data_IF_441678012406
#
_entry.id   IF_441678012406
#
_cell.length_a   1.000
_cell.length_b   1.000
_cell.length_c   1.000
_cell.angle_alpha   90.00
_cell.angle_beta   90.00
_cell.angle_gamma   90.00
#
_symmetry.space_group_name_H-M   'P 1'
#
loop_
_entity.id
_entity.type
_entity.pdbx_description
1 polymer ?
#
# COMPACT_ATOMS: atom_id res chain seq x y z
N UNK A 1 4.13 -8.14 -14.79
CA UNK A 1 4.51 -8.29 -13.70
C UNK A 1 4.83 -6.88 -13.14
N UNK A 2 4.35 -6.47 -11.88
CA UNK A 2 4.53 -5.26 -11.60
C UNK A 2 5.13 -5.89 -10.19
N UNK A 3 6.93 -5.19 -10.05
CA UNK A 3 7.49 -5.92 -8.78
C UNK A 3 7.02 -5.10 -7.74
N UNK A 4 7.28 -4.01 -7.45
CA UNK A 4 6.53 -3.29 -6.69
C UNK A 4 5.74 -1.63 -6.98
N UNK A 5 5.63 -0.81 -6.05
CA UNK A 5 4.68 0.76 -6.05
C UNK A 5 4.71 0.86 -4.76
N UNK A 6 4.79 2.40 -5.31
CA UNK A 6 4.79 3.31 -3.79
C UNK A 6 3.32 4.06 -3.89
N UNK A 7 3.03 4.21 -2.31
CA UNK A 7 1.86 5.00 -1.88
C UNK A 7 2.43 6.15 -0.99
N UNK A 8 1.88 6.90 -0.46
CA UNK A 8 2.45 7.81 0.30
C UNK A 8 1.37 7.97 1.74
N UNK A 9 1.97 8.05 2.68
CA UNK A 9 0.74 7.17 3.87
C UNK A 9 1.07 8.54 5.28
N UNK A 10 0.20 9.25 5.96
CA UNK A 10 1.10 10.11 6.92
C UNK A 10 1.56 9.46 8.67
N UNK A 11 1.53 8.20 8.65
CA UNK A 11 2.27 7.24 9.43
C UNK A 11 2.40 5.96 8.48
N UNK A 12 3.98 6.24 7.34
CA UNK A 12 4.03 4.70 6.95
C UNK A 12 4.59 3.99 7.77
N UNK A 13 5.20 3.77 8.97
CA UNK A 13 5.62 2.72 9.87
C UNK A 13 4.31 1.96 10.09
N UNK A 14 3.50 2.36 10.35
CA UNK A 14 1.80 1.63 10.72
C UNK A 14 1.19 0.99 9.58
N UNK A 15 1.49 1.87 8.50
CA UNK A 15 1.03 1.44 7.29
C UNK A 15 1.28 0.61 6.92
N UNK A 16 2.53 0.51 6.37
CA UNK A 16 3.20 -0.54 6.29
C UNK A 16 3.27 -2.31 7.20
N UNK A 17 3.19 -1.70 8.57
CA UNK A 17 2.29 -2.68 9.01
C UNK A 17 0.92 -3.38 8.59
N UNK A 18 0.36 -2.43 8.59
CA UNK A 18 -0.88 -3.33 8.70
C UNK A 18 -0.97 -4.27 6.99
N UNK A 19 -0.48 -3.18 6.06
CA UNK A 19 -0.30 -4.03 4.70
C UNK A 19 0.50 -5.15 4.51
N UNK A 20 1.26 -5.21 5.40
CA UNK A 20 2.07 -6.31 5.69
C UNK A 20 1.02 -7.41 6.64
N UNK A 21 0.52 -6.89 7.30
CA UNK A 21 -1.01 -7.93 7.62
C UNK A 21 -1.87 -9.01 7.07
N UNK A 22 -2.55 -7.59 5.58
CA UNK A 22 -2.95 -8.03 4.64
C UNK A 22 -2.70 -8.64 4.06
N UNK A 23 -0.91 -8.69 3.71
CA UNK A 23 -0.54 -9.64 2.77
C UNK A 23 0.09 -10.81 3.03
N UNK A 24 -0.14 -10.89 4.55
CA UNK A 24 0.41 -12.45 5.08
C UNK A 24 1.94 -12.03 4.79
N UNK A 25 2.91 -11.27 5.00
CA UNK A 25 4.37 -10.56 4.86
C UNK A 25 5.10 -9.84 6.24
N UNK A 26 5.63 -9.25 5.80
CA UNK A 26 6.77 -8.73 6.76
C UNK A 26 6.55 -7.07 6.33
N UNK A 27 6.79 -6.32 7.29
CA UNK A 27 7.19 -4.53 7.14
C UNK A 27 8.59 -4.80 7.63
N UNK A 28 9.12 -3.74 6.46
CA UNK A 28 10.84 -3.58 6.92
C UNK A 28 11.19 -1.85 6.92
N UNK A 29 12.02 -1.19 7.54
CA UNK A 29 12.31 -0.22 6.99
C UNK A 29 12.91 0.13 5.44
N UNK A 30 12.64 1.45 5.04
CA UNK A 30 12.88 1.90 3.53
C UNK A 30 14.66 2.91 3.52
N UNK A 31 15.43 2.58 3.99
CA UNK A 31 16.31 3.70 4.27
C UNK A 31 16.47 4.97 3.20
N UNK A 32 16.37 4.46 1.78
CA UNK A 32 16.99 5.69 0.68
C UNK A 32 15.89 6.78 0.47
N UNK A 33 14.70 6.63 1.41
CA UNK A 33 13.93 7.76 1.86
C UNK A 33 13.30 8.04 3.42
N UNK A 34 14.32 8.57 4.11
CA UNK A 34 13.94 8.56 5.64
C UNK A 34 13.03 8.89 5.87
N UNK A 35 12.04 7.84 6.97
CA UNK A 35 10.67 7.54 7.52
C UNK A 35 9.67 6.83 6.15
N UNK A 36 10.00 6.41 5.59
CA UNK A 36 9.75 5.35 4.54
C UNK A 36 9.87 3.55 5.46
N UNK A 37 8.60 2.92 4.81
CA UNK A 37 8.89 1.28 5.43
C UNK A 37 8.36 1.22 3.53
N UNK A 38 8.90 -0.98 3.77
CA UNK A 38 8.14 -1.81 2.47
C UNK A 38 7.35 -2.59 3.19
N UNK A 39 6.55 -2.57 2.80
CA UNK A 39 5.46 -4.06 2.88
C UNK A 39 5.96 -5.06 2.01
N UNK A 40 6.60 -5.88 2.42
CA UNK A 40 6.98 -6.81 1.55
C UNK A 40 5.90 -8.66 2.11
N UNK A 41 5.82 -8.80 0.33
CA UNK A 41 4.79 -10.09 0.19
C UNK A 41 5.50 -11.31 0.60
N UNK A 42 7.00 -11.66 0.59
CA UNK A 42 7.43 -12.35 1.05
C UNK A 42 7.77 -13.60 0.12
N UNK A 43 6.92 -13.45 -1.53
CA UNK A 43 6.55 -14.02 -2.62
C UNK A 43 8.07 -14.29 -3.31
N UNK A 44 7.92 -15.46 -4.46
CA UNK A 44 9.62 -15.34 -5.06
C UNK A 44 10.20 -14.51 -5.98
N UNK A 45 9.23 -13.49 -6.40
CA UNK A 45 9.41 -12.07 -6.57
C UNK A 45 10.00 -10.78 -6.07
N UNK A 46 9.72 -10.70 -4.88
CA UNK A 46 9.84 -9.76 -4.10
C UNK A 46 9.31 -8.95 -3.79
N UNK A 47 7.71 -9.50 -4.53
CA UNK A 47 6.77 -7.92 -4.17
C UNK A 47 6.52 -7.10 -3.04
N UNK A 48 6.00 -6.09 -3.16
CA UNK A 48 6.47 -4.79 -1.94
C UNK A 48 5.05 -3.50 -2.56
N UNK A 49 4.82 -3.63 -1.31
CA UNK A 49 4.35 -2.16 -1.36
C UNK A 49 5.80 -0.84 -0.63
N UNK A 50 6.01 0.14 -1.37
CA UNK A 50 6.84 1.21 -0.56
C UNK A 50 5.80 2.52 -0.17
N UNK A 51 5.93 2.17 1.17
CA UNK A 51 5.17 3.03 1.86
C UNK A 51 6.23 4.57 1.91
N UNK A 52 5.54 5.60 1.53
CA UNK A 52 6.35 7.00 1.90
C UNK A 52 5.94 8.13 2.53
N UNK A 53 5.95 8.69 2.95
CA UNK A 53 5.37 10.10 3.98
C UNK A 53 4.93 10.57 3.29
N UNK A 54 3.68 10.92 3.58
CA UNK A 54 2.75 11.58 2.64
C UNK A 54 3.45 13.61 2.47
N UNK A 55 3.17 13.93 0.95
CA UNK A 55 3.67 15.07 0.50
C UNK A 55 5.27 14.62 -0.49
N UNK A 56 5.78 13.02 -0.06
CA UNK A 56 6.89 12.63 -0.95
C UNK A 56 6.29 12.54 -2.59
N UNK A 57 7.27 13.36 -2.93
CA UNK A 57 7.49 13.24 -4.62
C UNK A 57 9.06 12.64 -5.22
N UNK A 58 8.96 11.90 -6.01
CA UNK A 58 9.53 11.60 -7.08
C UNK A 58 10.02 12.28 -8.19
N UNK A 59 11.65 12.81 -8.19
CA UNK A 59 11.22 13.54 -9.31
C UNK A 59 12.90 13.08 -9.74
N UNK A 60 12.76 13.59 -11.15
CA UNK A 60 14.58 13.26 -11.53
C UNK A 60 15.24 13.52 -11.31
N UNK A 61 16.18 12.92 -10.91
CA UNK A 61 17.72 13.56 -9.99
C UNK A 61 18.72 13.55 -11.15
N UNK A 62 19.86 14.34 -10.79
CA UNK A 62 20.83 14.47 -11.91
C UNK A 62 21.33 12.99 -12.02
N UNK A 63 22.81 12.92 -12.58
CA UNK A 63 23.25 11.39 -13.24
C UNK A 63 22.66 10.65 -12.49
N UNK A 64 21.94 10.36 -11.18
CA UNK A 64 22.37 8.82 -10.34
C UNK A 64 20.59 8.64 -10.56
N UNK A 65 20.05 9.07 -11.17
CA UNK A 65 18.68 8.99 -11.39
C UNK A 65 17.55 9.59 -10.73
N UNK A 66 16.27 9.13 -9.92
CA UNK A 66 15.31 9.83 -9.34
C UNK A 66 15.55 10.18 -7.65
N UNK A 67 15.15 11.19 -7.72
CA UNK A 67 15.28 11.82 -6.00
C UNK A 67 14.27 12.47 -5.43
N UNK A 68 13.91 12.34 -4.28
CA UNK A 68 12.89 12.40 -3.33
C UNK A 68 13.04 13.55 -2.93
N UNK A 69 11.68 14.48 -2.98
CA UNK A 69 11.27 15.71 -2.22
C UNK A 69 9.85 16.00 -1.76
N UNK A 70 10.14 16.63 -0.63
CA UNK A 70 9.03 16.54 0.45
C UNK A 70 8.24 17.95 0.15
N UNK A 71 6.60 17.90 0.21
CA UNK A 71 5.65 18.58 -0.37
C UNK A 71 4.71 18.91 0.04
N UNK A 72 3.45 20.17 0.75
CA UNK A 72 2.65 19.35 0.92
C UNK A 72 1.84 18.15 0.18
N UNK A 73 1.03 17.46 1.38
CA UNK A 73 0.02 16.68 0.75
C UNK A 73 -1.28 16.96 0.18
N UNK A 74 -1.19 15.93 -0.70
CA UNK A 74 -2.48 16.02 -1.89
C UNK A 74 -3.49 15.79 -1.42
N UNK A 75 -3.81 14.63 -0.90
CA UNK A 75 -4.98 13.72 -0.01
C UNK A 75 -5.05 13.11 -1.20
N UNK A 76 -6.35 12.72 -1.82
CA UNK A 76 -7.00 11.99 -3.12
C UNK A 76 -6.34 12.28 -3.93
N UNK A 77 -6.24 11.00 -4.99
CA UNK A 77 -5.25 10.92 -6.24
C UNK A 77 -6.15 9.69 -7.05
N UNK A 78 -5.72 9.45 -8.25
CA UNK A 78 -5.96 8.15 -8.86
C UNK A 78 -5.15 7.16 -9.22
N UNK A 79 -4.16 7.05 -8.52
CA UNK A 79 -3.27 6.19 -8.00
C UNK A 79 -3.88 5.00 -7.19
N UNK A 80 -4.04 3.94 -7.91
CA UNK A 80 -4.35 2.54 -6.83
C UNK A 80 -3.93 1.75 -7.44
N UNK A 81 -4.33 0.51 -6.81
CA UNK A 81 -3.61 -1.25 -7.42
C UNK A 81 -4.59 -2.65 -6.89
N UNK A 82 -4.70 -3.56 -7.31
CA UNK A 82 -5.25 -4.13 -6.61
C UNK A 82 -3.68 -5.17 -6.43
N UNK A 83 -4.34 -6.17 -5.18
CA UNK A 83 -3.34 -7.19 -4.61
C UNK A 83 -4.00 -7.80 -4.01
N UNK A 84 -3.36 -8.85 -4.90
CA UNK A 84 -4.08 -10.45 -4.64
C UNK A 84 -3.13 -11.05 -2.63
N UNK A 85 -3.64 -11.55 -2.34
CA UNK A 85 -3.38 -12.02 -0.90
C UNK A 85 -4.11 -13.25 -0.59
N UNK A 86 -2.99 -14.11 0.23
CA UNK A 86 -3.75 -15.38 0.99
C UNK A 86 -4.73 -15.13 1.99
N UNK A 87 -4.47 -14.10 2.36
CA UNK A 87 -4.99 -13.78 3.87
C UNK A 87 -6.64 -13.65 3.28
N UNK A 88 -7.79 -14.87 4.29
CA UNK A 88 -9.41 -14.07 3.84
C UNK A 88 -10.17 -13.18 3.99
N UNK A 89 -11.06 -12.97 3.31
CA UNK A 89 -11.52 -11.88 3.31
C UNK A 89 -12.30 -11.29 4.42
N UNK A 90 -12.47 -12.35 5.54
CA UNK A 90 -12.86 -11.68 7.09
C UNK A 90 -12.01 -11.05 7.75
N UNK A 91 -10.87 -11.45 7.35
CA UNK A 91 -9.26 -11.14 8.17
C UNK A 91 -9.35 -9.77 7.75
N UNK A 92 -9.16 -9.55 6.15
CA UNK A 92 -9.01 -8.32 5.97
C UNK A 92 -9.81 -7.09 6.11
N UNK A 93 -11.17 -7.27 6.31
CA UNK A 93 -12.42 -6.47 6.88
C UNK A 93 -12.03 -6.52 7.86
N UNK A 94 -12.02 -7.46 9.06
CA UNK A 94 -11.24 -7.09 10.56
C UNK A 94 -10.43 -6.46 10.27
N UNK A 95 -9.38 -6.02 9.83
CA UNK A 95 -7.84 -5.46 10.08
C UNK A 95 -8.50 -3.90 9.49
N UNK A 96 -9.24 -3.90 8.20
CA UNK A 96 -9.83 -2.61 8.03
C UNK A 96 -10.42 -2.16 9.08
N UNK A 97 -11.85 -2.81 9.79
CA UNK A 97 -12.42 -2.02 10.85
C UNK A 97 -11.57 -1.54 12.09
N UNK A 98 -10.46 -2.47 12.10
CA UNK A 98 -9.68 -2.14 13.72
C UNK A 98 -9.04 -0.98 13.11
N UNK A 99 -8.17 -0.52 11.90
CA UNK A 99 -7.88 0.35 11.71
C UNK A 99 -8.67 2.25 11.54
N UNK A 100 -10.05 1.60 11.44
CA UNK A 100 -10.98 2.80 11.06
C UNK A 100 -10.78 3.13 9.59
N UNK A 101 -10.62 2.16 8.88
CA UNK A 101 -10.24 2.73 7.10
C UNK A 101 -11.89 1.86 7.02
N UNK A 102 -11.94 2.47 5.54
CA UNK A 102 -13.25 2.26 5.22
C UNK A 102 -12.90 1.18 4.24
N UNK A 103 -13.93 0.28 3.98
CA UNK A 103 -13.96 -1.42 3.36
C UNK A 103 -15.30 -1.50 3.01
N UNK A 104 -14.97 -1.61 1.47
CA UNK A 104 -16.27 -1.66 1.10
C UNK A 104 -16.41 -3.67 0.00
N UNK A 105 -17.17 -4.14 0.22
CA UNK A 105 -17.06 -5.34 -1.11
C UNK A 105 -18.01 -5.18 -2.36
N UNK A 106 -17.01 -4.91 -3.03
CA UNK A 106 -17.36 -4.99 -4.24
C UNK A 106 -17.75 -5.66 -5.53
N UNK A 107 -18.68 -5.96 -6.53
CA UNK A 107 -18.35 -6.82 -7.45
C UNK A 107 -18.17 -6.15 -8.84
N UNK A 108 -17.18 -6.41 -9.37
CA UNK A 108 -16.39 -5.57 -10.72
C UNK A 108 -16.65 -6.54 -11.72
N UNK A 109 -18.06 -7.21 -11.45
CA UNK A 109 -18.52 -8.34 -12.75
C UNK A 109 -17.80 -9.54 -13.47
N UNK A 110 -16.52 -9.53 -13.50
CA UNK A 110 -16.05 -10.92 -13.69
C UNK A 110 -14.72 -11.43 -12.55
N UNK A 111 -14.89 -10.44 -11.19
CA UNK A 111 -14.26 -11.14 -9.97
C UNK A 111 -14.65 -9.93 -8.82
N UNK A 112 -14.63 -10.43 -7.64
CA UNK A 112 -14.97 -9.54 -6.44
C UNK A 112 -13.35 -9.07 -5.81
N UNK A 113 -13.92 -7.68 -5.09
CA UNK A 113 -12.97 -6.96 -4.97
C UNK A 113 -13.09 -6.53 -3.66
N UNK A 114 -12.28 -6.34 -2.10
CA UNK A 114 -12.53 -5.47 -1.18
C UNK A 114 -11.87 -4.43 -1.24
N UNK A 115 -12.68 -3.35 -1.85
CA UNK A 115 -11.97 -1.97 -1.68
C UNK A 115 -11.87 -1.44 -0.31
N UNK A 116 -10.69 -1.41 -0.23
CA UNK A 116 -9.51 -1.06 1.55
C UNK A 116 -9.12 0.35 1.23
N UNK A 117 -9.50 1.99 2.02
CA UNK A 117 -9.08 3.07 2.35
C UNK A 117 -8.12 3.04 2.81
N UNK A 118 -6.88 3.16 2.90
CA UNK A 118 -5.79 3.29 3.78
C UNK A 118 -5.51 4.72 4.02
N UNK A 119 -5.91 4.88 5.72
CA UNK A 119 -5.60 6.14 6.58
C UNK A 119 -7.19 6.99 5.60
N UNK A 120 -8.10 6.29 4.65
CA UNK A 120 -9.35 6.92 4.37
C UNK A 120 -8.96 8.30 3.36
N UNK A 121 -7.46 7.44 2.98
CA UNK A 121 -7.41 8.40 1.72
C UNK A 121 -7.00 7.96 0.28
N UNK A 122 -6.05 6.67 0.60
CA UNK A 122 -4.82 5.63 -0.65
C UNK A 122 -6.32 4.84 -0.38
N UNK A 123 -7.24 4.54 -1.72
CA UNK A 123 -7.39 3.42 -2.29
C UNK A 123 -6.69 2.14 -2.66
N UNK A 124 -6.89 0.88 -2.52
CA UNK A 124 -6.27 -0.23 -2.55
C UNK A 124 -7.38 -1.58 -3.13
N UNK A 125 -7.75 -1.69 -3.98
CA UNK A 125 -8.61 -3.38 -4.51
C UNK A 125 -7.57 -4.69 -3.40
N UNK A 126 -8.59 -5.28 -2.39
CA UNK A 126 -7.36 -6.29 -2.21
C UNK A 126 -8.88 -7.47 -3.00
N UNK A 127 -7.43 -8.43 -3.32
CA UNK A 127 -8.77 -10.17 -3.78
C UNK A 127 -8.01 -11.24 -3.11
N UNK A 128 -8.81 -11.15 -1.86
CA UNK A 128 -8.60 -12.68 -1.25
C UNK A 128 -8.58 -14.20 -1.64
N UNK A 129 -8.72 -14.80 -1.29
CA UNK A 129 -8.58 -16.20 -1.89
C UNK A 129 -10.17 -16.36 -2.21
N UNK A 130 -10.67 -17.16 -3.31
CA UNK A 130 -11.85 -17.37 -3.46
C UNK A 130 -12.57 -19.03 -1.97
#
# INVERSE_FOLDING_TARGET
MIHHLSIAARDPQHVAAVLAEIMGGKAVPFPPNPGSHFALQLDDHGSGVEVYPAGTELRPGGEVGGGFVRREPRGFGPTHFALSVTTGADTVKAIAKREGWHCFDCNRGHFHVIEVWVENEQMIEVLPPE
#
